data_IF_068721513400
#
_entry.id   IF_068721513400
#
_cell.length_a   1.000
_cell.length_b   1.000
_cell.length_c   1.000
_cell.angle_alpha   90.00
_cell.angle_beta   90.00
_cell.angle_gamma   90.00
#
_symmetry.space_group_name_H-M   'P 1'
#
loop_
_entity.id
_entity.type
_entity.pdbx_description
1 polymer ?
#
# COMPACT_ATOMS: atom_id res chain seq x y z
N UNK A 1 5.24 -23.58 9.72
CA UNK A 1 5.96 -22.55 8.73
C UNK A 1 4.78 -22.19 7.84
N UNK A 2 4.45 -21.15 7.33
CA UNK A 2 3.92 -20.72 6.06
C UNK A 2 4.42 -20.96 5.04
N UNK A 3 3.53 -21.92 4.10
CA UNK A 3 3.76 -22.22 2.42
C UNK A 3 3.63 -20.96 1.89
N UNK A 4 3.82 -19.80 2.54
CA UNK A 4 3.56 -17.76 1.65
C UNK A 4 5.09 -17.88 1.25
N UNK A 5 5.12 -17.64 -0.39
CA UNK A 5 6.51 -16.81 -1.39
C UNK A 5 5.55 -15.70 -1.41
N UNK A 6 5.92 -14.34 -1.06
CA UNK A 6 5.54 -13.42 -1.93
C UNK A 6 6.29 -13.54 -3.07
N UNK A 7 7.12 -14.13 -4.03
CA UNK A 7 7.68 -13.52 -5.05
C UNK A 7 6.37 -14.10 -6.11
N UNK A 8 5.87 -15.37 -5.68
CA UNK A 8 4.11 -15.80 -6.53
C UNK A 8 3.43 -14.38 -6.45
N UNK A 9 3.39 -13.54 -6.38
CA UNK A 9 2.77 -11.96 -6.23
C UNK A 9 3.08 -11.39 -7.55
N UNK A 10 4.45 -11.40 -7.35
CA UNK A 10 5.21 -10.44 -8.07
C UNK A 10 5.01 -10.39 -9.86
N UNK A 11 4.19 -9.41 -10.38
CA UNK A 11 4.08 -8.92 -11.70
C UNK A 11 5.45 -8.54 -12.55
N UNK A 12 6.03 -9.18 -13.20
CA UNK A 12 7.02 -8.74 -14.23
C UNK A 12 6.89 -8.46 -15.94
N UNK A 13 5.67 -8.55 -16.17
CA UNK A 13 5.46 -8.44 -17.31
C UNK A 13 4.96 -6.47 -17.09
N UNK A 14 4.64 -5.81 -15.93
CA UNK A 14 4.59 -4.63 -16.34
C UNK A 14 5.81 -3.67 -15.83
N UNK A 15 6.29 -2.78 -16.50
CA UNK A 15 6.96 -1.91 -16.36
C UNK A 15 6.99 -1.04 -14.91
N UNK A 16 6.12 -1.51 -13.84
CA UNK A 16 6.12 -0.47 -12.53
C UNK A 16 6.92 -1.43 -11.51
N UNK A 17 7.45 -0.47 -10.88
CA UNK A 17 8.45 -0.57 -9.90
C UNK A 17 7.66 -1.70 -8.57
N UNK A 18 8.36 -2.63 -8.17
CA UNK A 18 7.72 -3.14 -7.16
C UNK A 18 6.55 -3.46 -7.12
N UNK A 19 5.89 -4.23 -8.63
CA UNK A 19 4.71 -4.43 -8.95
C UNK A 19 3.93 -6.24 -8.43
N UNK A 20 3.13 -6.37 -7.64
CA UNK A 20 2.40 -7.08 -7.35
C UNK A 20 0.84 -7.35 -6.98
N UNK A 21 0.42 -8.70 -7.41
CA UNK A 21 -1.13 -8.62 -6.80
C UNK A 21 -1.05 -8.84 -5.54
N UNK A 22 -2.35 -8.82 -5.03
CA UNK A 22 -2.78 -9.48 -3.41
C UNK A 22 -3.45 -10.13 -3.48
N UNK A 23 -3.60 -11.10 -4.65
CA UNK A 23 -3.94 -12.40 -4.50
C UNK A 23 -2.73 -13.59 -4.40
N UNK A 24 -3.66 -14.68 -3.62
CA UNK A 24 -2.47 -15.74 -3.19
C UNK A 24 -2.13 -15.73 -1.35
N UNK A 25 -1.85 -14.52 -1.12
CA UNK A 25 -2.36 -14.41 0.21
C UNK A 25 -2.72 -15.55 1.17
N UNK A 26 -1.83 -16.62 1.91
CA UNK A 26 -2.98 -17.26 3.04
C UNK A 26 -3.54 -16.44 3.90
N UNK A 27 -4.64 -17.16 4.06
CA UNK A 27 -5.55 -16.65 5.14
C UNK A 27 -5.68 -18.05 6.27
N UNK A 28 -6.61 -17.32 7.37
CA UNK A 28 -7.07 -18.56 8.25
C UNK A 28 -8.52 -19.68 7.53
N UNK A 29 -7.83 -21.22 8.14
CA UNK A 29 -9.07 -21.81 7.51
C UNK A 29 -8.82 -22.14 6.18
N UNK A 30 -7.27 -21.69 6.20
CA UNK A 30 -6.86 -22.66 4.66
C UNK A 30 -7.36 -22.25 3.16
N UNK A 31 -7.61 -20.64 3.69
CA UNK A 31 -8.20 -19.93 2.41
C UNK A 31 -7.29 -19.22 1.84
N UNK A 32 -7.72 -18.48 0.96
CA UNK A 32 -6.58 -17.25 0.60
C UNK A 32 -6.99 -16.52 -0.08
N UNK A 33 -6.61 -15.19 -0.28
CA UNK A 33 -6.72 -13.74 -0.70
C UNK A 33 -7.06 -14.15 -2.81
N UNK A 34 -8.49 -13.71 -3.12
CA UNK A 34 -8.47 -13.56 -4.09
C UNK A 34 -7.79 -12.70 -5.10
N UNK A 35 -7.48 -13.61 -6.53
CA UNK A 35 -6.71 -12.92 -7.37
C UNK A 35 -7.17 -11.90 -8.34
N UNK A 36 -7.17 -11.14 -9.07
CA UNK A 36 -7.49 -10.70 -9.80
C UNK A 36 -8.17 -9.25 -9.22
N UNK A 37 -7.86 -8.63 -8.50
CA UNK A 37 -8.68 -7.35 -7.45
C UNK A 37 -8.20 -6.05 -7.49
N UNK A 38 -6.70 -6.90 -7.17
CA UNK A 38 -5.85 -5.69 -6.71
C UNK A 38 -4.48 -5.90 -6.79
N UNK A 39 -3.87 -4.87 -7.60
CA UNK A 39 -2.48 -4.86 -7.49
C UNK A 39 -1.79 -3.71 -6.78
N UNK A 40 -0.74 -3.95 -6.47
CA UNK A 40 0.04 -2.86 -5.55
C UNK A 40 1.11 -2.26 -5.84
N UNK A 41 1.91 -1.33 -6.23
CA UNK A 41 3.21 -0.73 -6.87
C UNK A 41 3.62 0.21 -6.22
N UNK A 42 4.60 1.22 -7.01
CA UNK A 42 5.19 1.86 -6.78
C UNK A 42 4.90 3.10 -8.24
N UNK A 43 5.11 4.51 -7.86
CA UNK A 43 4.28 5.20 -8.94
C UNK A 43 4.39 5.32 -10.31
N UNK A 44 3.72 5.54 -11.47
CA UNK A 44 3.74 4.91 -12.56
C UNK A 44 4.25 6.24 -13.19
N UNK A 45 4.72 7.29 -12.57
CA UNK A 45 5.01 8.63 -13.25
C UNK A 45 6.25 8.29 -14.71
N UNK A 46 7.36 6.97 -14.44
CA UNK A 46 8.11 6.66 -15.50
C UNK A 46 7.57 5.87 -16.70
N UNK A 47 6.74 5.14 -16.63
CA UNK A 47 6.11 4.74 -17.42
C UNK A 47 5.78 5.57 -19.03
N UNK A 48 6.32 4.89 -20.10
CA UNK A 48 6.01 5.74 -21.23
C UNK A 48 4.65 4.64 -21.83
N UNK A 49 3.82 5.90 -22.96
CA UNK A 49 2.76 5.49 -23.53
C UNK A 49 2.58 4.57 -24.13
N UNK A 50 3.13 3.75 -24.32
CA UNK A 50 3.26 2.42 -24.28
C UNK A 50 2.87 1.16 -23.19
N UNK A 51 3.67 1.52 -22.26
CA UNK A 51 3.98 1.04 -21.24
C UNK A 51 2.80 0.89 -20.22
N UNK A 52 1.97 2.39 -19.99
CA UNK A 52 0.66 2.81 -19.63
C UNK A 52 -0.53 2.41 -20.67
N UNK A 53 -0.23 1.60 -21.68
CA UNK A 53 -1.65 1.05 -22.23
C UNK A 53 -1.36 -0.39 -22.14
N UNK A 54 -0.05 -1.05 -21.74
CA UNK A 54 0.16 -2.02 -21.69
C UNK A 54 -0.54 -2.57 -19.60
N UNK A 55 -0.49 -1.63 -18.99
CA UNK A 55 -1.53 -1.63 -17.71
C UNK A 55 -2.69 -1.65 -18.04
N UNK A 56 -3.54 -0.94 -18.90
CA UNK A 56 -4.62 -0.80 -19.43
C UNK A 56 -5.23 -2.39 -19.92
N UNK A 57 -4.24 -2.73 -19.87
CA UNK A 57 -4.33 -4.06 -21.37
C UNK A 57 -4.28 -5.00 -20.77
N UNK A 58 -3.89 -5.26 -19.58
CA UNK A 58 -3.34 -6.18 -18.36
C UNK A 58 -4.61 -6.17 -17.51
N UNK A 59 -5.82 -5.37 -17.66
CA UNK A 59 -6.92 -5.08 -16.92
C UNK A 59 -7.25 -3.80 -15.69
N UNK A 60 -6.27 -3.26 -15.60
CA UNK A 60 -6.48 -1.91 -14.55
C UNK A 60 -7.56 -0.89 -15.14
N UNK A 61 -8.40 -0.71 -14.35
CA UNK A 61 -9.45 0.34 -14.69
C UNK A 61 -9.47 1.32 -13.82
N UNK A 62 -8.95 0.96 -12.55
CA UNK A 62 -9.26 1.89 -11.75
C UNK A 62 -7.51 2.11 -10.64
N UNK A 63 -7.24 3.33 -10.65
CA UNK A 63 -6.06 3.46 -9.46
C UNK A 63 -6.45 4.52 -8.68
N UNK A 64 -5.46 4.41 -7.41
CA UNK A 64 -5.70 4.94 -6.47
C UNK A 64 -4.26 5.38 -6.14
N UNK A 65 -4.02 6.62 -6.27
CA UNK A 65 -2.84 7.10 -6.01
C UNK A 65 -2.94 7.93 -4.71
N UNK A 66 -1.89 7.20 -3.58
CA UNK A 66 -1.52 7.65 -2.07
C UNK A 66 -0.75 9.08 -1.69
N UNK A 67 -0.47 9.43 -3.26
CA UNK A 67 0.71 10.70 -2.76
C UNK A 67 -0.31 12.10 -2.37
N UNK A 68 0.31 12.62 -1.76
CA UNK A 68 0.49 13.99 -1.85
C UNK A 68 0.44 14.68 -2.99
N UNK A 69 -0.94 15.57 -3.01
CA UNK A 69 -0.98 16.59 -4.38
C UNK A 69 0.13 17.12 -4.76
N UNK A 70 0.92 17.33 -4.14
CA UNK A 70 2.26 18.21 -4.36
C UNK A 70 3.34 17.20 -4.82
N UNK A 71 3.40 15.88 -4.74
CA UNK A 71 4.16 14.55 -4.94
C UNK A 71 3.71 14.26 -6.84
N UNK A 72 2.50 14.66 -7.02
CA UNK A 72 1.40 14.55 -8.08
C UNK A 72 1.72 15.68 -9.17
N UNK A 73 1.57 16.78 -8.45
CA UNK A 73 2.32 18.18 -9.06
C UNK A 73 3.50 18.23 -10.00
N UNK A 74 4.57 17.61 -9.07
CA UNK A 74 5.78 17.40 -9.29
C UNK A 74 6.39 16.59 -10.48
N UNK A 75 5.50 15.39 -10.32
CA UNK A 75 5.92 14.33 -11.11
C UNK A 75 4.94 13.64 -12.03
N UNK A 76 3.56 13.91 -11.85
CA UNK A 76 2.46 13.63 -12.39
C UNK A 76 1.78 12.35 -12.48
N UNK A 77 1.12 11.70 -12.98
CA UNK A 77 0.38 10.42 -13.30
C UNK A 77 -0.19 10.03 -14.35
N UNK A 78 -0.05 8.87 -14.69
CA UNK A 78 -0.14 9.11 -16.48
C UNK A 78 -1.76 9.05 -16.69
N UNK A 79 -2.70 7.68 -15.89
CA UNK A 79 -4.05 8.37 -15.35
C UNK A 79 -4.91 9.13 -15.08
N UNK A 80 -4.53 10.17 -14.42
CA UNK A 80 -5.04 11.34 -13.64
C UNK A 80 -6.63 11.77 -14.88
N UNK A 81 -5.72 11.72 -15.88
CA UNK A 81 -6.70 12.01 -16.76
C UNK A 81 -6.84 11.29 -17.97
N UNK A 82 -6.74 10.02 -17.96
CA UNK A 82 -6.79 8.91 -18.92
C UNK A 82 -8.71 8.79 -18.63
N UNK A 83 -9.25 8.63 -20.29
CA UNK A 83 -10.92 8.56 -19.72
C UNK A 83 -11.23 7.16 -19.55
N UNK A 84 -10.17 6.02 -19.72
CA UNK A 84 -10.50 4.72 -20.12
C UNK A 84 -9.86 4.18 -18.01
N UNK A 85 -9.74 5.55 -17.37
CA UNK A 85 -9.72 5.06 -16.29
C UNK A 85 -9.71 5.51 -14.98
N UNK A 86 -10.61 4.59 -14.11
CA UNK A 86 -11.37 5.89 -13.20
C UNK A 86 -10.01 6.04 -11.92
N UNK A 87 -9.48 7.73 -12.06
CA UNK A 87 -8.55 7.77 -11.10
C UNK A 87 -9.12 8.80 -9.44
N UNK A 88 -8.85 7.83 -8.49
CA UNK A 88 -8.63 8.51 -6.88
C UNK A 88 -7.58 8.76 -6.59
N UNK A 89 -7.16 10.47 -6.33
CA UNK A 89 -6.38 10.88 -4.86
C UNK A 89 -6.87 10.37 -4.00
N UNK A 90 -6.08 9.75 -2.92
CA UNK A 90 -6.30 9.82 -1.08
C UNK A 90 -4.92 9.58 -0.63
N UNK A 91 -4.69 10.85 -0.55
CA UNK A 91 -3.24 11.14 0.02
C UNK A 91 -2.81 10.44 1.41
N UNK A 92 -2.34 9.68 1.68
CA UNK A 92 -1.21 9.38 3.27
C UNK A 92 -0.30 10.05 3.58
N UNK A 93 -0.15 11.38 3.24
CA UNK A 93 0.91 12.10 4.00
C UNK A 93 0.32 13.39 4.33
N UNK A 94 0.81 13.77 5.50
CA UNK A 94 0.57 15.20 6.18
C UNK A 94 1.27 16.06 5.79
N UNK A 95 1.20 17.56 5.00
CA UNK A 95 2.20 18.01 4.52
C UNK A 95 2.78 17.60 3.05
N UNK A 96 3.78 18.22 2.83
CA UNK A 96 4.50 18.82 1.66
C UNK A 96 5.83 17.76 1.77
N UNK A 97 5.89 16.63 1.16
CA UNK A 97 6.81 15.21 1.37
C UNK A 97 8.45 16.00 0.58
N UNK A 98 7.66 16.93 -0.23
CA UNK A 98 9.06 17.50 -1.01
C UNK A 98 9.84 18.97 -0.39
N UNK A 99 9.53 19.39 0.55
CA UNK A 99 9.68 20.22 1.69
C UNK A 99 10.73 18.98 2.88
N UNK A 100 11.64 19.34 2.75
CA UNK A 100 12.60 18.64 3.81
C UNK A 100 12.37 19.27 4.81
N UNK A 101 12.17 20.57 4.90
CA UNK A 101 11.65 20.86 6.27
C UNK A 101 9.95 20.66 7.06
N UNK A 102 9.61 19.93 6.28
CA UNK A 102 7.82 19.72 6.50
C UNK A 102 8.29 18.81 7.76
N UNK A 103 7.45 18.91 8.78
CA UNK A 103 7.39 18.43 9.97
C UNK A 103 6.87 16.86 9.65
N UNK A 104 6.62 16.46 9.27
CA UNK A 104 6.37 14.94 8.44
C UNK A 104 7.67 14.09 8.48
N UNK A 105 8.53 15.09 7.82
CA UNK A 105 9.78 14.44 7.26
C UNK A 105 10.93 14.81 8.21
N UNK A 106 10.52 15.52 9.30
CA UNK A 106 11.30 16.06 10.29
C UNK A 106 11.38 15.06 11.37
N UNK A 107 10.25 14.42 11.46
CA UNK A 107 9.62 13.52 12.60
C UNK A 107 10.31 11.82 11.98
N UNK A 108 10.27 11.74 10.45
CA UNK A 108 10.91 10.59 10.10
C UNK A 108 12.63 10.65 10.24
N UNK A 109 13.09 11.83 10.39
CA UNK A 109 14.54 11.71 10.87
C UNK A 109 14.72 11.13 11.70
N UNK A 110 14.16 11.07 12.99
CA UNK A 110 14.23 10.56 14.31
C UNK A 110 13.47 9.60 14.95
N UNK A 111 12.70 9.25 14.33
CA UNK A 111 11.45 8.01 14.53
C UNK A 111 11.68 6.68 13.25
N UNK A 112 11.36 5.56 13.47
CA UNK A 112 11.18 4.61 12.38
C UNK A 112 9.90 5.15 11.80
N UNK A 113 10.01 4.56 10.26
CA UNK A 113 8.41 4.36 9.63
C UNK A 113 7.69 3.38 10.48
N UNK A 114 7.84 2.58 11.11
CA UNK A 114 7.11 1.71 12.06
C UNK A 114 5.97 3.09 12.89
N UNK A 115 6.43 3.93 13.39
CA UNK A 115 5.86 5.04 14.30
C UNK A 115 5.30 5.89 13.28
N UNK A 116 5.66 6.20 11.97
CA UNK A 116 4.92 6.86 10.99
C UNK A 116 3.71 6.31 10.30
N UNK A 117 3.67 5.01 10.48
CA UNK A 117 2.58 4.40 9.90
C UNK A 117 0.74 4.04 11.20
N UNK A 118 1.84 4.20 12.28
CA UNK A 118 0.64 4.83 13.27
C UNK A 118 0.28 6.07 13.00
N UNK A 119 1.09 6.96 13.02
CA UNK A 119 0.22 7.83 12.68
C UNK A 119 -0.83 8.18 11.03
N UNK A 120 -0.26 7.52 10.39
CA UNK A 120 -1.29 7.60 9.21
C UNK A 120 -2.66 6.28 10.30
N UNK A 121 -2.32 5.76 10.90
CA UNK A 121 -3.57 5.22 11.63
C UNK A 121 -4.56 6.04 12.58
N UNK A 122 -3.80 6.72 13.11
CA UNK A 122 -4.38 7.79 14.31
C UNK A 122 -4.93 8.99 13.67
N UNK A 123 -3.90 9.72 12.51
CA UNK A 123 -4.29 11.06 11.79
C UNK A 123 -4.99 11.09 10.82
N UNK A 124 -5.32 9.72 9.77
CA UNK A 124 -5.46 9.25 8.48
C UNK A 124 -6.57 8.56 8.08
N UNK A 125 -7.09 8.25 9.48
CA UNK A 125 -8.01 7.00 9.67
C UNK A 125 -8.80 6.93 8.46
N UNK A 126 -10.13 8.32 8.43
CA UNK A 126 -10.70 8.72 7.11
C UNK A 126 -10.43 8.12 5.93
N UNK A 127 -9.04 8.72 5.97
CA UNK A 127 -8.46 8.16 4.48
C UNK A 127 -8.49 7.02 4.30
N UNK A 128 -7.69 6.36 5.53
CA UNK A 128 -7.73 4.73 5.18
C UNK A 128 -9.28 4.14 4.69
N UNK A 129 -10.28 4.61 5.59
CA UNK A 129 -11.60 4.01 5.52
C UNK A 129 -12.21 4.49 3.67
N UNK A 130 -12.26 5.36 3.32
CA UNK A 130 -12.36 6.28 2.25
C UNK A 130 -11.86 5.28 0.99
N UNK A 131 -10.36 4.55 1.40
CA UNK A 131 -9.80 3.70 0.68
C UNK A 131 -10.37 2.42 0.50
N UNK A 132 -10.58 1.98 1.78
CA UNK A 132 -11.60 0.58 2.10
C UNK A 132 -12.68 0.52 0.84
N UNK A 133 -13.39 1.59 0.91
CA UNK A 133 -14.61 1.60 0.06
C UNK A 133 -14.23 2.24 -0.88
N UNK A 134 -13.32 2.67 -1.82
CA UNK A 134 -13.04 2.64 -2.88
C UNK A 134 -12.94 1.30 -3.73
N UNK A 135 -12.46 0.43 -2.52
CA UNK A 135 -11.60 -1.02 -2.68
C UNK A 135 -12.73 -2.01 -2.87
N UNK A 136 -13.68 -1.77 -1.56
CA UNK A 136 -14.82 -2.30 -1.82
C UNK A 136 -16.19 -2.07 -2.92
N UNK A 137 -16.12 -0.98 -3.21
CA UNK A 137 -17.24 -0.77 -4.28
C UNK A 137 -16.47 -0.75 -6.04
N UNK A 138 -15.20 -1.03 -5.84
CA UNK A 138 -14.57 -0.92 -7.15
C UNK A 138 -15.09 -2.55 -8.00
N UNK A 139 -14.82 -2.43 -9.36
CA UNK A 139 -16.18 -3.55 -10.10
C UNK A 139 -14.80 -4.15 -10.90
N UNK A 140 -13.83 -3.66 -10.78
CA UNK A 140 -12.75 -4.11 -11.95
C UNK A 140 -11.36 -4.55 -10.95
N UNK A 141 -10.06 -4.75 -11.48
CA UNK A 141 -8.80 -4.51 -11.01
C UNK A 141 -8.40 -3.36 -10.95
N UNK A 142 -8.33 -3.25 -9.95
CA UNK A 142 -7.50 -2.03 -9.36
C UNK A 142 -6.12 -1.95 -8.80
N UNK A 143 -5.47 -0.74 -9.10
CA UNK A 143 -4.24 -0.90 -8.77
C UNK A 143 -4.13 0.25 -7.63
N UNK A 144 -3.60 0.30 -6.57
CA UNK A 144 -3.09 1.75 -5.77
C UNK A 144 -1.59 1.66 -5.04
N UNK A 145 -1.42 2.77 -5.27
CA UNK A 145 0.17 3.24 -5.48
C UNK A 145 0.81 4.30 -4.33
N UNK A 146 2.02 4.19 -3.95
CA UNK A 146 2.61 5.76 -3.59
C UNK A 146 4.04 6.11 -4.15
N UNK A 147 4.94 6.61 -3.69
CA UNK A 147 5.83 6.43 -4.45
C UNK A 147 6.80 5.79 -4.77
N UNK A 148 7.01 4.58 -4.14
CA UNK A 148 7.74 3.60 -4.33
C UNK A 148 6.70 2.23 -4.00
N UNK A 149 5.29 2.16 -3.50
CA UNK A 149 4.69 1.16 -3.38
C UNK A 149 5.33 0.49 -2.14
N UNK A 150 5.69 1.13 -1.42
CA UNK A 150 6.28 0.33 0.31
C UNK A 150 5.83 0.65 1.28
N UNK A 151 5.60 2.05 1.58
CA UNK A 151 5.07 2.62 3.17
C UNK A 151 3.64 2.99 3.08
N UNK A 152 3.18 3.53 2.46
CA UNK A 152 1.36 4.00 2.21
C UNK A 152 0.84 2.84 1.85
N UNK A 153 1.00 2.51 0.79
CA UNK A 153 0.84 1.24 -0.04
C UNK A 153 0.93 0.18 0.94
N UNK A 154 2.15 0.14 1.66
CA UNK A 154 1.88 -1.40 2.76
C UNK A 154 1.20 -1.33 4.08
N UNK A 155 0.52 0.06 4.34
CA UNK A 155 -0.13 0.30 5.08
C UNK A 155 -1.89 -0.25 4.73
N UNK A 156 -2.04 0.42 3.59
CA UNK A 156 -3.21 -0.50 2.86
C UNK A 156 -3.35 -1.76 2.20
N UNK A 157 -2.03 -2.25 2.04
CA UNK A 157 -2.00 -4.01 1.30
C UNK A 157 -2.36 -4.44 3.44
N UNK A 158 -1.95 -4.14 3.92
CA UNK A 158 -1.49 -5.01 5.37
C UNK A 158 -3.48 -4.23 6.19
N UNK A 159 -3.96 -3.81 5.48
CA UNK A 159 -5.35 -3.34 6.15
C UNK A 159 -6.12 -4.35 6.06
N UNK A 160 -5.59 -4.94 4.59
CA UNK A 160 -7.05 -5.85 3.61
C UNK A 160 -6.41 -6.89 4.07
N UNK A 161 -5.26 -7.38 4.11
CA UNK A 161 -4.83 -8.73 4.70
C UNK A 161 -5.62 -8.80 6.29
N UNK A 162 -5.12 -7.65 7.18
CA UNK A 162 -6.13 -8.01 8.13
C UNK A 162 -7.45 -8.09 8.42
N UNK A 163 -8.19 -7.44 7.51
CA UNK A 163 -9.41 -7.84 7.37
C UNK A 163 -9.72 -9.61 6.71
N UNK A 164 -9.24 -9.90 6.08
CA UNK A 164 -9.10 -10.76 5.50
C UNK A 164 -8.42 -12.10 6.61
N UNK A 165 -7.81 -11.57 7.49
CA UNK A 165 -7.86 -13.18 8.53
C UNK A 165 -6.00 -13.84 7.87
N UNK A 166 -5.12 -12.72 7.25
CA UNK A 166 -4.07 -13.04 6.79
C UNK A 166 -3.52 -12.94 8.07
N UNK A 167 -2.06 -13.98 8.33
CA UNK A 167 -1.18 -13.87 9.78
C UNK A 167 -0.46 -12.75 9.70
N UNK A 168 -0.05 -12.40 10.59
CA UNK A 168 1.14 -11.36 11.22
C UNK A 168 2.66 -11.28 10.11
N UNK A 169 2.90 -12.62 10.25
CA UNK A 169 3.73 -13.18 9.85
C UNK A 169 3.98 -12.84 8.14
N UNK A 170 2.91 -13.41 7.64
CA UNK A 170 2.86 -12.74 6.17
C UNK A 170 2.53 -11.76 5.44
N UNK A 171 2.37 -11.20 6.63
CA UNK A 171 1.75 -9.40 6.50
C UNK A 171 3.24 -9.08 6.19
N UNK A 172 4.03 -8.97 7.40
CA UNK A 172 5.43 -8.37 7.78
C UNK A 172 6.35 -8.76 6.18
N UNK A 173 6.19 -10.12 6.37
CA UNK A 173 6.80 -11.18 4.65
C UNK A 173 6.74 -10.15 3.78
N UNK A 174 5.41 -10.33 3.34
CA UNK A 174 4.77 -9.20 2.18
C UNK A 174 5.42 -7.81 1.89
N UNK A 175 5.60 -7.27 3.26
CA UNK A 175 6.09 -6.13 3.28
C UNK A 175 7.76 -5.81 3.19
N UNK A 176 8.12 -6.56 3.96
CA UNK A 176 9.70 -6.65 3.74
C UNK A 176 10.56 -6.93 2.87
N UNK A 177 9.89 -7.82 1.85
CA UNK A 177 10.29 -8.08 0.36
C UNK A 177 10.61 -7.23 -0.57
N UNK A 178 9.46 -5.54 -0.22
CA UNK A 178 9.68 -4.57 -1.33
C UNK A 178 10.84 -4.01 -1.28
N UNK A 179 11.96 -4.43 -0.42
CA UNK A 179 13.20 -3.75 -0.42
C UNK A 179 14.30 -4.28 -1.34
N UNK A 180 13.84 -5.70 -1.86
CA UNK A 180 14.75 -6.71 -2.22
C UNK A 180 14.05 -6.19 -3.80
N UNK A 181 12.81 -5.87 -4.25
CA UNK A 181 12.53 -5.47 -5.13
C UNK A 181 12.87 -4.06 -5.74
N UNK A 182 12.86 -3.42 -5.13
CA UNK A 182 13.68 -1.87 -5.12
C UNK A 182 14.99 -1.54 -5.38
N UNK A 183 15.63 -2.86 -4.72
CA UNK A 183 17.10 -2.33 -4.38
C UNK A 183 17.84 -1.75 -5.36
N UNK A 184 17.75 -2.31 -6.44
CA UNK A 184 18.38 -1.64 -8.44
C UNK A 184 17.84 -0.58 -8.21
N UNK A 185 16.37 -0.17 -8.01
CA UNK A 185 16.01 1.13 -8.80
C UNK A 185 16.32 2.23 -7.65
N UNK A 186 16.63 1.79 -6.22
CA UNK A 186 16.96 3.01 -4.97
C UNK A 186 18.32 3.12 -4.74
N UNK A 187 19.01 2.18 -6.01
CA UNK A 187 20.80 2.77 -5.75
C UNK A 187 21.19 4.12 -6.05
N UNK A 188 20.83 4.38 -6.15
CA UNK A 188 20.84 5.99 -7.38
C UNK A 188 20.75 7.22 -6.25
N UNK A 189 19.93 6.42 -5.75
CA UNK A 189 18.76 7.70 -4.69
C UNK A 189 19.80 7.41 -3.46
N UNK A 190 19.94 6.45 -3.16
CA UNK A 190 20.98 5.96 -1.87
C UNK A 190 21.87 6.81 -1.79
N UNK A 191 23.00 7.12 -2.94
CA UNK A 191 23.68 7.99 -2.52
C UNK A 191 23.60 9.47 -2.52
N UNK A 192 22.73 9.95 -2.91
CA UNK A 192 22.60 11.57 -2.34
C UNK A 192 21.52 11.77 -1.30
N UNK A 193 20.97 10.48 -0.91
CA UNK A 193 20.14 10.93 0.41
C UNK A 193 20.38 11.06 1.70
N UNK A 194 20.62 12.14 2.32
CA UNK A 194 21.53 12.44 4.00
C UNK A 194 21.23 11.37 4.35
N UNK A 195 22.20 10.70 5.29
CA UNK A 195 22.30 9.46 6.33
C UNK A 195 21.14 9.29 7.19
N UNK A 196 20.81 10.57 7.84
CA UNK A 196 19.55 10.41 8.46
C UNK A 196 18.06 9.79 7.92
N UNK A 197 17.90 10.22 6.65
CA UNK A 197 17.17 9.58 6.22
C UNK A 197 17.27 8.26 5.09
N UNK A 198 17.96 7.69 5.17
CA UNK A 198 18.67 6.11 4.39
C UNK A 198 17.71 4.91 4.87
N UNK A 199 17.40 4.92 6.08
CA UNK A 199 16.37 4.40 6.92
C UNK A 199 15.26 3.84 6.18
N UNK A 200 14.84 5.26 5.47
CA UNK A 200 13.35 5.18 4.33
C UNK A 200 13.56 3.97 3.07
N UNK A 201 14.59 4.12 2.54
CA UNK A 201 14.83 3.50 1.79
C UNK A 201 14.78 1.75 1.93
N UNK A 202 14.77 1.13 3.28
CA UNK A 202 14.58 0.17 3.55
C UNK A 202 12.83 -0.25 4.12
N UNK A 203 13.29 -1.87 4.00
CA UNK A 203 11.68 -2.24 4.39
C UNK A 203 11.92 -3.31 5.80
N UNK A 204 12.45 -2.54 6.24
CA UNK A 204 12.94 -3.47 7.52
C UNK A 204 11.59 -4.16 8.60
N UNK A 205 11.65 -5.51 9.04
CA UNK A 205 10.48 -5.94 9.29
C UNK A 205 9.69 -5.13 10.44
N UNK A 206 10.62 -4.64 11.54
CA UNK A 206 9.87 -4.07 12.42
C UNK A 206 9.26 -2.82 12.01
N UNK A 207 9.36 -2.13 11.21
CA UNK A 207 8.41 -0.90 10.90
C UNK A 207 6.99 -1.31 10.73
N UNK A 208 6.60 -2.42 9.84
CA UNK A 208 5.17 -3.69 9.49
C UNK A 208 4.52 -4.32 11.37
N UNK A 209 5.95 -4.27 11.71
CA UNK A 209 5.36 -4.64 13.20
C UNK A 209 5.04 -3.90 14.40
N UNK A 210 5.52 -2.61 14.14
CA UNK A 210 5.34 -1.70 15.26
C UNK A 210 3.88 -1.15 14.94
N UNK A 211 3.28 -1.35 13.39
CA UNK A 211 2.09 -1.05 12.90
C UNK A 211 1.00 -1.92 13.57
N UNK A 212 0.88 -3.25 13.13
CA UNK A 212 0.82 -4.52 13.87
C UNK A 212 0.47 -4.28 15.28
N UNK A 213 2.16 -4.07 16.09
CA UNK A 213 1.55 -3.71 17.58
C UNK A 213 0.74 -2.61 18.17
N UNK A 214 0.76 -2.07 16.94
CA UNK A 214 -0.59 -0.81 17.68
C UNK A 214 -1.81 -1.39 17.48
N UNK A 215 -2.38 -1.79 16.50
CA UNK A 215 -3.37 -2.41 16.22
C UNK A 215 -3.99 -3.68 17.56
N UNK A 216 -2.88 -4.56 17.40
CA UNK A 216 -2.66 -5.34 19.26
C UNK A 216 -3.17 -4.63 19.97
N UNK A 217 -2.86 -4.02 20.66
CA UNK A 217 -2.65 -3.01 21.75
C UNK A 217 -3.37 -2.05 22.27
N UNK A 218 -4.19 -1.22 20.98
CA UNK A 218 -4.98 0.11 21.21
C UNK A 218 -6.47 -0.74 20.48
N UNK A 219 -6.41 -1.88 19.88
CA UNK A 219 -7.90 -2.69 19.34
C UNK A 219 -7.96 -3.93 19.90
N UNK A 220 -7.15 -4.32 20.64
CA UNK A 220 -7.21 -6.00 21.02
C UNK A 220 -6.71 -7.02 20.27
N UNK A 221 -6.01 -6.41 18.98
CA UNK A 221 -5.63 -7.12 18.05
C UNK A 221 -6.92 -7.09 16.65
N UNK A 222 -8.54 -6.40 16.67
CA UNK A 222 -9.57 -6.75 16.03
C UNK A 222 -9.43 -5.06 15.06
N UNK A 223 -8.82 -5.47 14.11
CA UNK A 223 -9.06 -4.75 13.05
C UNK A 223 -9.81 -4.32 12.71
N UNK A 224 -11.80 -5.17 13.17
CA UNK A 224 -12.87 -4.46 13.25
C UNK A 224 -13.41 -3.39 13.80
N UNK A 225 -12.94 -3.13 15.06
CA UNK A 225 -12.56 -2.27 16.23
C UNK A 225 -12.27 -0.93 15.46
N UNK A 226 -11.05 -1.08 15.12
CA UNK A 226 -10.29 -0.14 14.48
C UNK A 226 -10.94 0.64 13.63
N UNK A 227 -11.65 -0.11 12.40
CA UNK A 227 -12.17 0.18 11.40
C UNK A 227 -13.25 0.79 11.40
N UNK A 228 -14.27 0.05 12.20
CA UNK A 228 -15.46 0.89 12.90
C UNK A 228 -15.58 1.96 13.54
N UNK A 229 -14.80 2.03 14.32
CA UNK A 229 -14.49 3.07 15.52
C UNK A 229 -13.86 4.76 14.49
N UNK A 230 -13.08 4.54 13.30
CA UNK A 230 -13.01 5.21 12.14
C UNK A 230 -14.19 5.49 10.89
N UNK A 231 -15.51 4.58 11.31
CA UNK A 231 -16.83 5.14 10.33
C UNK A 231 -17.01 4.21 9.73
N UNK A 232 -16.21 2.71 9.22
CA UNK A 232 -16.72 1.52 8.23
C UNK A 232 -17.56 1.08 8.90
N UNK A 233 -18.70 0.21 8.27
CA UNK A 233 -19.28 -0.37 9.02
C UNK A 233 -19.37 -2.01 9.11
N UNK A 234 -19.81 -2.81 9.92
CA UNK A 234 -19.34 -4.01 10.28
C UNK A 234 -20.30 -4.65 8.89
N UNK A 235 -20.76 -4.47 7.82
CA UNK A 235 -21.27 -4.88 6.58
C UNK A 235 -20.62 -4.21 5.87
N UNK A 236 -19.62 -3.35 5.65
CA UNK A 236 -18.86 -2.83 4.95
C UNK A 236 -17.49 -3.72 4.88
N UNK A 237 -17.08 -4.21 6.11
CA UNK A 237 -16.02 -4.95 6.44
C UNK A 237 -17.01 -6.52 5.87
N UNK A 238 -17.65 -6.81 6.18
CA UNK A 238 -18.27 -7.91 6.00
C UNK A 238 -17.96 -8.53 4.56
N UNK A 239 -18.61 -7.14 3.83
CA UNK A 239 -18.67 -7.10 1.77
C UNK A 239 -17.59 -7.19 1.74
N UNK A 240 -16.06 -6.61 2.45
CA UNK A 240 -15.11 -7.04 1.83
C UNK A 240 -14.27 -8.08 1.86
N UNK A 241 -14.48 -8.66 2.87
CA UNK A 241 -14.45 -10.23 3.36
C UNK A 241 -14.93 -11.49 2.05
N UNK A 242 -15.89 -11.31 2.29
CA UNK A 242 -16.67 -11.53 0.76
C UNK A 242 -16.34 -11.45 -0.52
N UNK A 243 -15.83 -10.07 -0.90
CA UNK A 243 -14.89 -10.01 -1.99
C UNK A 243 -13.85 -10.66 -2.33
N UNK A 244 -12.94 -10.46 -1.08
CA UNK A 244 -11.70 -10.60 -1.07
C UNK A 244 -10.81 -12.04 -0.99
N UNK A 245 -11.99 -12.48 -0.51
CA UNK A 245 -11.80 -14.57 0.09
C UNK A 245 -11.88 -15.03 -0.94
N UNK A 246 -11.21 -15.94 -1.34
CA UNK A 246 -11.24 -17.29 -1.95
C UNK A 246 -11.76 -18.30 -1.17
N UNK A 247 -12.56 -19.12 -1.42
CA UNK A 247 -13.05 -20.57 -1.02
C UNK A 247 -12.13 -21.56 -1.56
#
# INVERSE_FOLDING_TARGET
MSAYNPDNQLIKELALINCRELGGMPLAGGKTFRSGLFIRCGSPEWLTQEQVQEVKDYGVKAVIDLRAPEEIEATGNPYKNDPDVTFYNVPLFNGNPNDTKDATIEFIRTHTLGDYYVIIAEEMADKLVEIMRILLNSGCLTMFHCAHGKDRTGVVAALLYLICGASREDIVNNYKVSYEYLREFMVPFMAKMPDDLKHCLRSDAHNMETFLDYIDSKWDGDITKFLCANGLTTEEIEAIRTKCIAG
#
